data_IF_162170584732
#
_entry.id   IF_162170584732
#
_cell.length_a   1.000
_cell.length_b   1.000
_cell.length_c   1.000
_cell.angle_alpha   90.00
_cell.angle_beta   90.00
_cell.angle_gamma   90.00
#
_symmetry.space_group_name_H-M   'P 1'
#
loop_
_entity.id
_entity.type
_entity.pdbx_description
1 polymer ?
#
# COMPACT_ATOMS: atom_id res chain seq x y z
N UNK A 1 -46.59 17.62 14.39
CA UNK A 1 -45.91 17.50 13.16
C UNK A 1 -44.61 18.35 13.24
N UNK A 2 -43.48 17.78 13.69
CA UNK A 2 -42.11 18.02 13.66
C UNK A 2 -41.38 17.60 12.44
N UNK A 3 -41.01 18.17 11.32
CA UNK A 3 -40.56 17.30 10.46
C UNK A 3 -38.83 17.11 11.12
N UNK A 4 -38.23 16.04 11.37
CA UNK A 4 -37.20 15.72 11.20
C UNK A 4 -36.21 15.99 10.38
N UNK A 5 -35.70 17.50 9.87
CA UNK A 5 -34.43 17.64 8.75
C UNK A 5 -33.43 16.94 9.41
N UNK A 6 -32.68 16.44 8.17
CA UNK A 6 -30.90 15.99 8.10
C UNK A 6 -30.28 16.28 9.46
N UNK A 7 -30.10 15.26 9.62
CA UNK A 7 -28.28 15.00 10.28
C UNK A 7 -27.64 14.29 8.64
N UNK A 8 -26.43 14.95 8.65
CA UNK A 8 -25.51 14.77 7.74
C UNK A 8 -24.65 13.09 8.17
N UNK A 9 -25.07 12.28 7.21
CA UNK A 9 -24.38 11.19 7.36
C UNK A 9 -22.94 11.35 7.21
N UNK A 10 -22.09 11.38 8.55
CA UNK A 10 -20.50 11.05 8.68
C UNK A 10 -20.16 10.30 9.32
N UNK A 11 -20.98 9.34 9.10
CA UNK A 11 -20.48 7.73 10.00
C UNK A 11 -19.47 7.00 8.42
N UNK A 12 -18.71 7.55 7.86
CA UNK A 12 -17.65 6.93 7.05
C UNK A 12 -16.56 6.98 7.81
N UNK A 13 -16.51 5.58 8.90
CA UNK A 13 -15.03 5.24 9.23
C UNK A 13 -13.87 5.21 8.35
N UNK A 14 -12.84 6.07 9.11
CA UNK A 14 -11.94 6.47 8.33
C UNK A 14 -11.48 5.54 6.65
N UNK A 15 -11.93 5.71 5.78
CA UNK A 15 -10.84 4.71 4.73
C UNK A 15 -9.74 4.18 5.01
N UNK A 16 -8.60 5.06 5.36
CA UNK A 16 -6.82 4.57 5.69
C UNK A 16 -7.15 3.90 7.41
N UNK A 17 -6.53 2.80 7.46
CA UNK A 17 -6.36 2.39 8.74
C UNK A 17 -5.55 3.30 9.82
N UNK A 18 -5.79 2.53 11.19
CA UNK A 18 -5.02 3.37 12.11
C UNK A 18 -3.33 3.48 12.00
N UNK A 19 -2.74 2.00 11.43
CA UNK A 19 -1.62 1.80 11.07
C UNK A 19 -0.78 3.19 10.27
N UNK A 20 -1.80 3.22 8.75
CA UNK A 20 -1.28 4.15 7.77
C UNK A 20 -1.66 5.08 8.30
N UNK A 21 -2.43 5.87 9.37
CA UNK A 21 -2.76 7.06 9.50
C UNK A 21 -1.63 7.36 10.07
N UNK A 22 -0.92 6.58 11.43
CA UNK A 22 -0.31 7.02 12.60
C UNK A 22 1.29 6.89 11.54
N UNK A 23 1.68 6.07 10.16
CA UNK A 23 2.38 5.89 9.71
C UNK A 23 2.60 7.31 8.55
N UNK A 24 1.52 8.06 8.10
CA UNK A 24 1.53 9.41 7.54
C UNK A 24 1.49 10.60 8.50
N UNK A 25 1.52 10.33 10.21
CA UNK A 25 1.53 11.54 10.73
C UNK A 25 3.44 11.24 10.88
N UNK A 26 3.67 10.00 11.12
CA UNK A 26 5.31 9.95 11.58
C UNK A 26 6.41 10.12 10.77
N UNK A 27 6.44 9.23 10.26
CA UNK A 27 7.00 8.83 9.27
C UNK A 27 7.83 10.25 8.68
N UNK A 28 7.39 11.44 8.19
CA UNK A 28 7.83 12.22 6.97
C UNK A 28 8.70 13.09 8.15
N UNK A 29 8.12 13.42 9.37
CA UNK A 29 9.26 13.77 10.62
C UNK A 29 10.13 12.98 10.70
N UNK A 30 10.12 11.95 10.73
CA UNK A 30 11.62 11.07 11.06
C UNK A 30 12.27 10.53 9.96
N UNK A 31 11.52 10.51 9.11
CA UNK A 31 12.00 11.12 7.42
C UNK A 31 13.29 12.70 7.15
N UNK A 32 12.78 13.80 7.51
CA UNK A 32 13.60 14.41 7.89
C UNK A 32 14.99 14.66 8.74
N UNK A 33 14.43 13.67 9.39
CA UNK A 33 15.67 13.41 10.97
C UNK A 33 16.62 12.67 10.24
N UNK A 34 16.39 11.03 9.64
CA UNK A 34 17.20 11.01 9.18
C UNK A 34 18.10 10.78 7.72
N UNK A 35 17.19 11.96 6.99
CA UNK A 35 17.62 12.15 5.48
C UNK A 35 19.20 12.32 6.13
N UNK A 36 19.48 13.61 6.47
CA UNK A 36 21.07 13.92 6.75
C UNK A 36 22.05 13.54 6.71
N UNK A 37 21.47 11.63 7.49
CA UNK A 37 22.47 10.82 8.16
C UNK A 37 22.52 10.05 6.81
N UNK A 38 22.38 10.07 5.62
CA UNK A 38 22.24 8.55 4.45
C UNK A 38 20.48 7.76 4.78
N UNK A 39 19.53 8.23 5.81
CA UNK A 39 18.77 7.14 6.22
C UNK A 39 17.34 7.50 5.41
N UNK A 40 16.57 7.00 5.26
CA UNK A 40 15.16 7.11 4.72
C UNK A 40 13.76 6.44 5.36
N UNK A 41 12.66 7.32 5.78
CA UNK A 41 11.68 6.42 6.17
C UNK A 41 10.73 6.93 5.26
N UNK A 42 10.58 7.67 4.14
CA UNK A 42 9.55 8.20 3.20
C UNK A 42 10.59 8.34 1.68
N UNK A 43 9.74 7.54 0.51
CA UNK A 43 10.29 7.36 -1.04
C UNK A 43 9.04 7.75 -1.75
N UNK A 44 10.17 8.20 -2.83
CA UNK A 44 8.97 8.45 -4.10
C UNK A 44 8.50 7.31 -4.65
N UNK A 45 6.86 6.48 -5.08
CA UNK A 45 6.31 5.54 -5.66
C UNK A 45 7.02 5.53 -6.79
N UNK A 46 7.86 4.27 -7.23
CA UNK A 46 8.43 3.78 -8.80
C UNK A 46 7.45 3.44 -9.74
N UNK A 47 7.06 4.24 -10.53
CA UNK A 47 6.13 4.33 -12.00
C UNK A 47 6.17 2.53 -12.11
N UNK A 48 7.85 2.07 -12.86
CA UNK A 48 7.42 0.62 -12.89
C UNK A 48 6.99 -0.57 -11.92
N UNK A 49 7.05 0.03 -10.94
CA UNK A 49 5.80 -0.85 -9.80
C UNK A 49 3.99 -1.03 -10.10
N UNK A 50 4.03 0.14 -10.42
CA UNK A 50 2.32 0.20 -11.53
C UNK A 50 1.63 -1.11 -11.66
N UNK A 51 0.56 -1.45 -10.94
CA UNK A 51 -0.10 -2.74 -11.35
C UNK A 51 -1.20 -2.60 -12.30
N UNK A 52 -1.67 -1.28 -11.67
CA UNK A 52 -3.31 -0.60 -12.34
C UNK A 52 -4.28 0.15 -11.05
N UNK A 53 -5.17 0.46 -12.04
CA UNK A 53 -6.29 0.81 -10.78
C UNK A 53 -7.29 0.03 -10.64
N UNK A 54 -7.87 0.02 -9.14
CA UNK A 54 -8.79 -0.75 -9.02
C UNK A 54 -10.09 0.01 -9.16
N UNK A 55 -11.70 -0.09 -9.90
CA UNK A 55 -12.61 0.86 -9.72
C UNK A 55 -13.34 0.58 -8.86
N UNK A 56 -13.11 0.56 -7.60
CA UNK A 56 -13.70 0.74 -6.02
C UNK A 56 -13.17 1.10 -5.46
N UNK A 57 -13.67 1.32 -3.87
CA UNK A 57 -13.15 1.82 -2.78
C UNK A 57 -12.12 1.15 -2.15
N UNK A 58 -10.88 1.88 -1.57
CA UNK A 58 -10.18 1.35 -0.44
C UNK A 58 -10.11 0.21 0.52
N UNK A 59 -11.92 0.32 1.01
CA UNK A 59 -12.36 -0.39 1.91
C UNK A 59 -12.16 -1.80 1.57
N UNK A 60 -13.14 -1.53 0.41
CA UNK A 60 -13.19 -2.97 -0.21
C UNK A 60 -12.08 -3.86 -1.20
N UNK A 61 -11.41 -2.88 -1.36
CA UNK A 61 -9.86 -3.27 -1.57
C UNK A 61 -9.05 -4.06 -0.82
N UNK A 62 -9.04 -3.39 0.55
CA UNK A 62 -8.45 -4.53 1.41
C UNK A 62 -9.26 -5.59 1.67
N UNK A 63 -10.27 -6.04 1.61
CA UNK A 63 -10.95 -6.85 2.02
C UNK A 63 -10.46 -7.93 0.78
N UNK A 64 -10.35 -7.41 -0.33
CA UNK A 64 -9.62 -8.56 -1.39
C UNK A 64 -8.22 -8.91 -1.17
N UNK A 65 -7.63 -7.68 -0.33
CA UNK A 65 -5.96 -8.02 0.05
C UNK A 65 -5.86 -8.93 0.50
N UNK A 66 -7.01 -8.94 2.31
CA UNK A 66 -7.05 -10.23 3.11
C UNK A 66 -7.80 -10.84 2.41
N UNK A 67 -8.54 -11.60 1.79
CA UNK A 67 -8.61 -13.04 1.34
C UNK A 67 -7.66 -13.29 0.06
N UNK A 68 -6.70 -12.66 -0.62
CA UNK A 68 -5.88 -12.88 -1.02
C UNK A 68 -4.52 -12.75 -0.12
N UNK A 69 -4.77 -12.97 1.32
CA UNK A 69 -3.86 -14.09 2.38
C UNK A 69 -2.46 -12.09 2.42
N UNK A 70 -3.06 -11.62 1.79
CA UNK A 70 -1.74 -9.99 2.62
C UNK A 70 -2.44 -9.53 3.91
N UNK A 71 -1.21 -9.10 4.37
CA UNK A 71 -0.85 -8.79 5.90
C UNK A 71 -0.71 -7.27 5.55
N UNK A 72 -0.80 -6.05 6.71
CA UNK A 72 -0.47 -4.87 6.82
C UNK A 72 1.11 -5.08 7.03
N UNK A 73 1.87 -4.48 6.40
CA UNK A 73 3.36 -4.08 6.49
C UNK A 73 3.45 -2.66 6.92
N UNK A 74 3.82 -2.92 8.89
CA UNK A 74 3.57 -1.87 9.58
C UNK A 74 5.57 -1.15 9.20
N UNK A 75 6.56 -1.32 8.95
CA UNK A 75 7.46 -1.14 9.00
C UNK A 75 8.13 -0.53 7.68
N UNK A 76 7.51 -1.17 6.15
CA UNK A 76 7.48 0.08 5.23
C UNK A 76 7.89 1.75 5.55
N UNK A 77 8.55 1.95 4.55
CA UNK A 77 8.61 3.52 4.90
C UNK A 77 7.67 3.70 3.55
N UNK A 78 7.10 4.96 4.17
CA UNK A 78 5.65 5.93 3.30
C UNK A 78 6.01 6.07 1.84
N UNK A 79 5.03 5.48 1.21
CA UNK A 79 5.33 6.18 -0.59
C UNK A 79 4.73 7.33 -0.49
N UNK A 80 5.17 7.88 -1.35
CA UNK A 80 4.64 9.10 -2.20
C UNK A 80 4.44 9.26 -3.69
N UNK A 81 3.41 9.42 -4.28
CA UNK A 81 2.78 9.03 -5.83
C UNK A 81 3.64 10.52 -6.38
N UNK A 82 3.47 10.35 -7.18
CA UNK A 82 4.39 11.56 -8.22
C UNK A 82 3.88 12.66 -7.76
N UNK A 83 2.14 13.32 -7.60
CA UNK A 83 1.58 14.34 -7.41
C UNK A 83 1.19 14.71 -6.28
N UNK A 84 1.98 13.52 -5.38
CA UNK A 84 1.88 13.98 -3.69
C UNK A 84 1.41 13.43 -2.92
N UNK A 85 0.55 12.72 -3.49
CA UNK A 85 -0.68 11.61 -2.55
C UNK A 85 0.33 10.72 -1.89
N UNK A 86 -0.27 10.75 -0.36
CA UNK A 86 0.74 9.62 0.36
C UNK A 86 0.15 8.28 0.49
N UNK A 87 0.94 7.26 0.52
CA UNK A 87 0.16 5.97 0.45
C UNK A 87 -1.07 5.78 1.48
N UNK A 88 -2.26 4.99 1.15
CA UNK A 88 -3.05 4.49 1.75
C UNK A 88 -3.22 3.55 2.35
N UNK A 89 -1.85 2.37 2.08
CA UNK A 89 -2.02 1.27 3.18
C UNK A 89 -0.72 0.63 2.17
N UNK A 90 -0.50 -0.14 2.70
CA UNK A 90 0.99 -1.10 2.64
C UNK A 90 1.00 -2.18 3.35
N UNK A 91 1.32 -3.21 2.39
CA UNK A 91 0.59 -4.31 2.16
C UNK A 91 1.31 -5.51 1.87
N UNK A 92 1.73 -6.73 2.23
CA UNK A 92 2.48 -7.79 2.45
C UNK A 92 1.87 -9.13 2.16
N UNK A 93 2.46 -10.18 1.28
CA UNK A 93 2.18 -11.63 0.99
C UNK A 93 3.07 -12.33 0.97
N UNK A 94 3.19 -13.15 1.82
CA UNK A 94 4.31 -14.08 2.06
C UNK A 94 3.87 -15.84 1.69
N UNK A 95 4.57 -16.65 1.44
CA UNK A 95 4.15 -18.29 1.52
C UNK A 95 4.09 -18.43 2.67
N UNK A 96 4.90 -18.14 3.39
CA UNK A 96 5.00 -18.58 4.82
C UNK A 96 5.56 -17.10 5.69
N UNK A 97 5.63 -17.10 7.09
CA UNK A 97 6.36 -15.75 7.68
C UNK A 97 7.89 -15.79 7.75
N UNK A 98 8.57 -16.80 7.95
CA UNK A 98 9.78 -17.10 7.63
C UNK A 98 10.32 -16.86 5.75
N UNK A 99 9.15 -16.88 5.09
CA UNK A 99 10.07 -16.54 3.37
C UNK A 99 10.77 -15.54 3.54
N UNK A 100 12.29 -16.20 2.57
CA UNK A 100 13.13 -15.42 2.11
C UNK A 100 12.61 -13.84 1.27
N UNK A 101 11.08 -13.90 0.60
CA UNK A 101 10.89 -12.85 -0.40
C UNK A 101 9.44 -12.69 -0.06
N UNK A 102 8.62 -11.69 -0.21
CA UNK A 102 7.71 -10.95 -0.39
C UNK A 102 7.48 -10.14 -1.43
N UNK A 103 5.80 -10.31 -1.96
CA UNK A 103 5.52 -9.66 -2.15
C UNK A 103 4.73 -8.10 -1.67
N UNK A 104 5.53 -7.20 -1.95
CA UNK A 104 4.74 -5.73 -0.80
C UNK A 104 3.74 -4.74 -2.03
N UNK A 105 2.87 -4.63 -1.69
CA UNK A 105 1.93 -3.81 -2.52
C UNK A 105 1.65 -1.92 -1.44
N UNK A 106 1.55 -1.53 -2.55
CA UNK A 106 1.56 0.23 -2.47
C UNK A 106 0.25 0.95 -2.75
N UNK A 107 -0.87 0.94 -1.64
CA UNK A 107 -1.94 1.93 -2.05
C UNK A 107 -2.48 2.99 -2.45
N UNK A 108 -2.35 3.90 -3.32
CA UNK A 108 -2.86 5.31 -3.08
C UNK A 108 -4.63 5.74 -3.66
N UNK A 109 -5.26 6.16 -2.69
CA UNK A 109 -6.41 6.54 -3.04
C UNK A 109 -6.38 7.60 -4.40
N UNK A 110 -7.37 7.31 -5.42
CA UNK A 110 -7.87 7.85 -6.78
C UNK A 110 -9.04 8.08 -6.52
N UNK A 111 -9.32 9.30 -6.18
CA UNK A 111 -10.78 9.49 -5.57
C UNK A 111 -11.42 8.72 -4.72
N UNK A 112 -12.88 8.55 -4.23
CA UNK A 112 -13.83 7.78 -3.57
C UNK A 112 -13.99 6.42 -3.72
N UNK A 113 -13.88 6.12 -5.24
CA UNK A 113 -14.35 4.32 -5.81
C UNK A 113 -13.12 4.41 -6.56
N UNK A 114 -11.85 4.83 -6.83
CA UNK A 114 -10.78 4.12 -7.32
C UNK A 114 -9.35 3.85 -6.36
N UNK A 115 -8.60 2.64 -6.37
CA UNK A 115 -7.23 2.96 -5.74
C UNK A 115 -6.14 2.32 -7.15
N UNK A 116 -5.40 3.25 -7.26
CA UNK A 116 -3.52 2.46 -7.99
C UNK A 116 -3.25 1.57 -6.66
N UNK A 117 -2.57 0.81 -7.59
CA UNK A 117 -2.17 -0.02 -7.11
C UNK A 117 -0.76 -0.40 -7.20
N UNK A 118 0.10 -0.42 -6.71
CA UNK A 118 1.79 -0.86 -7.15
C UNK A 118 2.80 -1.63 -6.32
N UNK A 119 3.12 -2.72 -7.29
CA UNK A 119 4.12 -3.67 -5.88
C UNK A 119 5.31 -3.68 -6.75
N UNK A 120 5.69 -4.63 -5.88
CA UNK A 120 7.18 -5.08 -5.90
C UNK A 120 7.56 -6.15 -5.10
N UNK A 121 8.65 -7.31 -5.76
CA UNK A 121 8.94 -8.34 -4.92
C UNK A 121 10.18 -7.98 -4.65
N UNK A 122 10.23 -8.00 -3.26
CA UNK A 122 11.38 -7.97 -2.22
C UNK A 122 11.54 -9.03 -1.26
N UNK A 123 12.74 -8.27 -0.51
CA UNK A 123 13.92 -9.50 0.62
C UNK A 123 12.60 -9.34 1.56
N UNK A 124 11.79 -10.23 2.33
CA UNK A 124 11.15 -10.54 3.60
C UNK A 124 11.64 -9.48 5.01
N UNK A 125 11.45 -8.52 5.33
CA UNK A 125 12.20 -7.72 6.65
C UNK A 125 11.71 -8.53 7.74
N UNK A 126 11.11 -9.64 7.59
CA UNK A 126 10.99 -10.34 9.07
C UNK A 126 12.32 -11.05 9.09
N UNK A 127 12.74 -11.77 7.54
CA UNK A 127 14.07 -12.67 7.93
C UNK A 127 14.98 -12.25 7.38
N UNK A 128 14.85 -10.89 6.54
CA UNK A 128 16.19 -10.26 5.75
C UNK A 128 15.98 -8.52 6.31
N UNK A 129 15.87 -8.13 7.26
CA UNK A 129 15.49 -6.54 7.77
C UNK A 129 16.38 -5.64 6.80
N UNK A 130 17.81 -6.01 6.88
CA UNK A 130 18.76 -5.32 6.16
C UNK A 130 18.84 -5.16 4.72
N UNK A 131 18.46 -6.62 4.12
CA UNK A 131 18.43 -6.47 2.50
C UNK A 131 17.48 -5.68 2.54
N UNK A 132 15.87 -5.23 3.00
CA UNK A 132 14.74 -4.99 2.84
C UNK A 132 14.94 -3.76 2.65
N UNK A 133 15.64 -3.04 3.75
CA UNK A 133 15.93 -1.95 4.11
C UNK A 133 16.50 -0.85 3.09
N UNK A 134 17.75 -2.13 2.51
CA UNK A 134 18.34 -1.57 1.21
C UNK A 134 18.15 -1.45 0.15
N UNK A 135 17.01 -2.05 -0.19
CA UNK A 135 15.98 -2.43 -1.36
C UNK A 135 16.50 -3.27 -2.36
N UNK A 136 17.87 -4.36 -1.44
CA UNK A 136 18.27 -5.68 -2.46
C UNK A 136 17.40 -6.19 -3.01
N UNK A 137 17.36 -6.73 -4.40
CA UNK A 137 16.90 -7.30 -5.43
C UNK A 137 14.92 -7.13 -5.07
N UNK A 138 14.88 -5.63 -5.10
CA UNK A 138 14.34 -5.17 -5.74
C UNK A 138 13.43 -5.42 -7.05
N UNK A 139 12.18 -6.20 -7.46
CA UNK A 139 11.96 -6.97 -8.51
C UNK A 139 10.64 -5.92 -8.94
N UNK A 140 10.53 -5.27 -9.36
CA UNK A 140 9.38 -4.42 -10.22
C UNK A 140 8.16 -5.28 -10.76
N UNK A 141 8.73 -5.46 -12.08
CA UNK A 141 8.40 -6.53 -13.25
C UNK A 141 8.07 -7.61 -12.84
N UNK A 142 8.67 -8.62 -11.83
CA UNK A 142 8.38 -9.81 -11.05
C UNK A 142 7.10 -9.48 -10.01
N UNK A 143 6.96 -8.12 -9.33
CA UNK A 143 6.38 -7.62 -8.57
C UNK A 143 4.82 -7.43 -8.63
N UNK A 144 4.53 -6.86 -10.58
CA UNK A 144 3.64 -6.25 -11.13
C UNK A 144 3.05 -7.66 -11.14
N UNK A 145 3.46 -8.33 -12.65
CA UNK A 145 2.80 -9.73 -12.92
C UNK A 145 2.27 -10.56 -11.61
N UNK A 146 3.35 -10.66 -10.95
CA UNK A 146 2.61 -12.06 -9.84
C UNK A 146 1.46 -11.26 -9.17
N UNK A 147 1.41 -9.59 -9.01
CA UNK A 147 0.22 -9.06 -8.31
C UNK A 147 -0.98 -8.89 -9.23
N UNK A 148 -1.07 -8.58 -10.65
CA UNK A 148 -1.95 -8.91 -11.58
C UNK A 148 -2.57 -10.14 -11.54
N UNK A 149 -1.37 -11.13 -11.61
CA UNK A 149 -2.25 -12.89 -11.61
C UNK A 149 -2.87 -13.26 -10.44
N UNK A 150 -2.68 -12.25 -9.00
CA UNK A 150 -3.55 -12.60 -8.38
C UNK A 150 -4.94 -11.69 -8.04
N UNK A 151 -4.77 -10.62 -8.56
CA UNK A 151 -6.16 -9.88 -9.13
C UNK A 151 -7.00 -10.46 -9.90
N UNK A 152 -6.28 -10.93 -11.03
CA UNK A 152 -7.22 -11.88 -12.48
C UNK A 152 -7.55 -13.11 -11.83
N UNK A 153 -6.56 -14.02 -10.54
CA UNK A 153 -7.06 -15.14 -9.89
C UNK A 153 -8.19 -14.86 -8.76
N UNK A 154 -8.64 -13.91 -8.18
CA UNK A 154 -9.53 -13.53 -7.40
C UNK A 154 -10.44 -12.95 -8.26
N UNK A 155 -10.47 -12.83 -9.45
CA UNK A 155 -11.60 -11.90 -10.64
C UNK A 155 -11.59 -10.49 -10.26
N UNK A 156 -10.61 -9.58 -9.41
CA UNK A 156 -10.70 -8.58 -9.35
C UNK A 156 -10.19 -7.65 -10.43
N UNK A 157 -11.54 -6.97 -10.99
CA UNK A 157 -10.94 -6.24 -12.13
C UNK A 157 -10.40 -4.48 -12.08
N UNK A 158 -8.84 -4.35 -12.73
CA UNK A 158 -8.26 -3.58 -12.55
C UNK A 158 -7.90 -3.13 -14.39
N UNK A 159 -7.62 -1.64 -14.45
CA UNK A 159 -7.23 -1.00 -15.88
C UNK A 159 -5.62 -0.20 -15.42
N UNK A 160 -5.15 -0.60 -17.14
CA UNK A 160 -3.42 0.14 -17.28
C UNK A 160 -3.90 0.89 -18.13
N UNK A 161 -3.54 2.54 -17.53
CA UNK A 161 -3.58 3.60 -18.05
C UNK A 161 -2.11 3.62 -18.73
#
# INVERSE_FOLDING_TARGET
MATRSDRPDDDRPNAVDLTTRVRRRVLPTLHRIKEPLGGFAQCVQHPDEYVGTVQYGLREFRTDLDEMAFEPEPIASLKVHRDGRLSAGSWVRRKRPLATWQLHVALFENGPDAIDVFAHREYSWLRHPLKHYRGDGWDTTGGVERMRSLLSTHDVTFRID
#
